data_IF_561128620709
#
_entry.id   IF_561128620709
#
_cell.length_a   1.000
_cell.length_b   1.000
_cell.length_c   1.000
_cell.angle_alpha   90.00
_cell.angle_beta   90.00
_cell.angle_gamma   90.00
#
_symmetry.space_group_name_H-M   'P 1'
#
loop_
_entity.id
_entity.type
_entity.pdbx_description
1 polymer ?
#
# COMPACT_ATOMS: atom_id res chain seq x y z
N UNK A 1 4.57 -16.74 13.05
CA UNK A 1 4.96 -18.52 12.86
C UNK A 1 4.35 -19.35 13.21
N UNK A 2 4.30 -20.74 12.55
CA UNK A 2 3.55 -21.82 13.12
C UNK A 2 5.15 -22.78 13.37
N UNK A 3 4.55 -23.72 14.38
CA UNK A 3 5.86 -24.66 14.56
C UNK A 3 4.74 -26.07 14.66
N UNK A 4 5.52 -26.85 14.09
CA UNK A 4 5.03 -28.75 14.29
C UNK A 4 6.70 -29.06 14.55
N UNK A 5 6.33 -30.01 15.95
CA UNK A 5 7.30 -31.06 16.19
C UNK A 5 7.84 -32.12 14.99
N UNK A 6 6.49 -32.37 14.44
CA UNK A 6 6.58 -33.17 13.12
C UNK A 6 7.32 -32.61 11.77
N UNK A 7 7.07 -30.97 11.59
CA UNK A 7 7.12 -30.26 10.21
C UNK A 7 8.18 -29.24 11.23
N UNK A 8 8.36 -28.86 11.70
CA UNK A 8 9.86 -27.88 12.56
C UNK A 8 8.99 -26.76 12.46
N UNK A 9 9.43 -25.30 11.63
CA UNK A 9 8.64 -23.97 11.60
C UNK A 9 8.57 -23.67 10.01
N UNK A 10 7.29 -23.08 10.16
CA UNK A 10 7.00 -22.25 8.98
C UNK A 10 6.48 -20.99 9.09
N UNK A 11 6.78 -20.15 8.53
CA UNK A 11 5.60 -19.17 7.97
C UNK A 11 4.26 -19.19 8.50
N UNK A 12 3.40 -17.79 8.79
CA UNK A 12 1.99 -18.30 8.61
C UNK A 12 1.21 -16.88 8.35
N UNK A 13 0.43 -16.44 7.51
CA UNK A 13 -0.05 -15.78 7.29
C UNK A 13 -1.61 -15.47 6.71
N UNK A 14 -1.86 -14.80 8.01
CA UNK A 14 -3.31 -15.34 7.43
C UNK A 14 -4.06 -13.62 7.21
N UNK A 15 -5.30 -13.94 6.32
CA UNK A 15 -5.45 -12.92 5.72
C UNK A 15 -7.20 -12.85 6.11
N UNK A 16 -7.91 -11.81 6.37
CA UNK A 16 -9.87 -11.95 6.85
C UNK A 16 -10.03 -10.58 6.23
N UNK A 17 -10.38 -10.54 4.97
CA UNK A 17 -10.26 -9.58 4.04
C UNK A 17 -11.71 -9.24 4.50
N UNK A 18 -12.70 -7.99 5.04
CA UNK A 18 -13.84 -7.64 5.00
C UNK A 18 -15.03 -8.36 4.23
N UNK A 19 -14.48 -7.25 3.12
CA UNK A 19 -15.49 -8.05 1.76
C UNK A 19 -15.73 -9.27 1.70
N UNK A 20 -15.46 -10.33 2.40
CA UNK A 20 -15.93 -11.96 2.87
C UNK A 20 -16.52 -12.56 3.86
N UNK A 21 -16.74 -11.41 4.42
CA UNK A 21 -17.41 -12.02 5.70
C UNK A 21 -18.74 -12.44 5.90
N UNK A 22 -18.74 -13.35 6.26
CA UNK A 22 -19.95 -14.89 5.95
C UNK A 22 -19.95 -15.25 5.18
N UNK A 23 -19.05 -14.94 3.82
CA UNK A 23 -19.00 -15.59 2.43
C UNK A 23 -18.71 -16.73 2.43
N UNK A 24 -18.64 -18.13 1.66
CA UNK A 24 -18.66 -19.22 1.18
C UNK A 24 -17.55 -19.19 0.10
N UNK A 25 -16.14 -19.60 0.10
CA UNK A 25 -15.69 -20.46 -0.86
C UNK A 25 -16.13 -21.26 -2.20
N UNK A 26 -17.63 -21.68 -2.07
CA UNK A 26 -18.45 -22.65 -2.89
C UNK A 26 -18.26 -21.25 -3.89
N UNK A 27 -18.65 -19.90 -3.81
CA UNK A 27 -19.18 -19.24 -4.39
C UNK A 27 -17.70 -18.08 -5.43
N UNK A 28 -17.42 -18.87 -6.48
CA UNK A 28 -16.26 -18.25 -7.11
C UNK A 28 -15.99 -16.79 -7.36
N UNK A 29 -17.73 -16.31 -7.61
CA UNK A 29 -17.69 -15.05 -7.84
C UNK A 29 -17.29 -13.96 -6.93
N UNK A 30 -17.57 -14.87 -5.60
CA UNK A 30 -16.93 -13.81 -4.80
C UNK A 30 -15.20 -13.90 -3.96
N UNK A 31 -14.81 -14.98 -4.58
CA UNK A 31 -13.46 -14.97 -4.37
C UNK A 31 -12.50 -14.03 -4.44
N UNK A 32 -11.66 -13.37 -3.68
CA UNK A 32 -10.87 -12.73 -3.73
C UNK A 32 -9.63 -12.15 -5.05
N UNK A 33 -9.33 -11.14 -5.70
CA UNK A 33 -8.82 -11.34 -7.00
C UNK A 33 -7.36 -11.92 -6.74
N UNK A 34 -6.71 -12.02 -5.61
CA UNK A 34 -5.48 -12.12 -5.85
C UNK A 34 -5.38 -14.06 -5.53
N UNK A 35 -6.70 -14.47 -5.53
CA UNK A 35 -6.91 -15.71 -5.45
C UNK A 35 -7.03 -16.48 -6.92
N UNK A 36 -6.71 -17.71 -7.34
CA UNK A 36 -6.92 -18.12 -8.68
C UNK A 36 -8.54 -19.04 -8.36
N UNK A 37 -8.86 -19.62 -9.11
CA UNK A 37 -10.13 -20.78 -9.27
C UNK A 37 -9.76 -21.44 -8.24
N UNK A 38 -8.80 -22.23 -8.05
CA UNK A 38 -8.38 -23.24 -7.16
C UNK A 38 -7.90 -22.39 -5.89
N UNK A 39 -8.63 -21.44 -5.24
CA UNK A 39 -8.18 -20.81 -4.12
C UNK A 39 -6.83 -20.48 -3.46
N UNK A 40 -5.46 -20.65 -4.55
CA UNK A 40 -4.38 -20.77 -4.38
C UNK A 40 -4.03 -18.69 -4.76
N UNK A 41 -2.91 -18.73 -4.20
CA UNK A 41 -2.46 -16.93 -4.15
C UNK A 41 -1.78 -17.21 -5.43
N UNK A 42 -1.94 -16.31 -6.25
CA UNK A 42 -1.69 -15.72 -7.77
C UNK A 42 0.14 -15.84 -7.26
N UNK A 43 0.68 -15.40 -8.46
CA UNK A 43 2.48 -15.72 -7.77
C UNK A 43 2.58 -14.11 -8.33
N UNK A 44 1.96 -13.21 -9.16
CA UNK A 44 1.89 -12.32 -9.70
C UNK A 44 0.69 -10.75 -8.33
N UNK A 45 0.95 -11.20 -7.78
CA UNK A 45 0.11 -10.57 -6.16
C UNK A 45 0.86 -10.09 -5.63
N UNK A 46 1.21 -8.94 -5.10
CA UNK A 46 1.74 -8.50 -3.72
C UNK A 46 1.80 -9.48 -2.29
N UNK A 47 0.88 -10.11 -2.28
CA UNK A 47 0.67 -11.12 -0.92
C UNK A 47 1.82 -12.00 -1.52
N UNK A 48 2.02 -13.00 -2.81
CA UNK A 48 2.89 -13.32 -3.40
C UNK A 48 4.34 -12.99 -2.76
N UNK A 49 4.91 -11.87 -2.77
CA UNK A 49 5.88 -10.89 -2.92
C UNK A 49 6.26 -10.83 -1.42
N UNK A 50 5.18 -10.47 -0.40
CA UNK A 50 5.02 -10.28 0.74
C UNK A 50 5.64 -12.08 1.12
N UNK A 51 4.79 -12.87 1.46
CA UNK A 51 5.05 -14.36 1.63
C UNK A 51 6.47 -14.65 1.57
N UNK A 52 7.14 -14.06 0.00
CA UNK A 52 8.32 -14.93 -0.22
C UNK A 52 9.59 -13.78 0.56
N UNK A 53 8.93 -12.79 1.30
CA UNK A 53 9.67 -11.85 2.09
C UNK A 53 10.24 -12.46 3.43
N UNK A 54 8.95 -12.82 3.39
CA UNK A 54 9.13 -13.23 5.29
C UNK A 54 9.62 -14.60 5.34
N UNK A 55 9.47 -15.60 4.19
CA UNK A 55 10.45 -16.78 3.96
C UNK A 55 11.61 -16.09 3.89
N UNK A 56 12.08 -15.81 3.60
CA UNK A 56 13.90 -14.91 3.24
C UNK A 56 14.04 -14.74 4.63
N UNK A 57 13.68 -13.26 5.17
CA UNK A 57 13.67 -12.95 6.06
C UNK A 57 14.00 -13.78 7.66
N UNK A 58 13.38 -14.97 7.38
CA UNK A 58 12.70 -16.05 8.53
C UNK A 58 14.19 -17.44 8.05
N UNK A 59 14.81 -17.13 7.14
CA UNK A 59 15.35 -18.27 6.36
C UNK A 59 14.48 -19.65 6.57
N UNK A 60 13.21 -19.70 6.52
CA UNK A 60 12.34 -20.52 6.56
C UNK A 60 12.18 -20.80 4.91
N UNK A 61 11.80 -22.09 4.77
CA UNK A 61 11.22 -23.03 3.26
C UNK A 61 9.29 -22.58 2.56
N UNK A 62 8.48 -22.54 3.95
CA UNK A 62 7.58 -23.07 3.69
C UNK A 62 6.26 -21.70 4.57
N UNK A 63 5.72 -21.49 4.04
CA UNK A 63 4.32 -20.60 4.33
C UNK A 63 2.91 -21.38 4.38
N UNK A 64 2.32 -21.10 5.33
CA UNK A 64 1.08 -21.51 4.93
C UNK A 64 0.22 -20.03 4.95
N UNK A 65 -0.34 -19.67 4.20
CA UNK A 65 -1.11 -19.08 3.21
C UNK A 65 -2.82 -19.04 3.66
N UNK A 66 -3.36 -18.58 4.79
CA UNK A 66 -4.34 -18.37 5.21
C UNK A 66 -5.88 -17.44 4.29
N UNK A 67 -6.64 -17.79 3.98
CA UNK A 67 -8.09 -16.89 3.73
C UNK A 67 -8.92 -17.53 4.56
N UNK A 68 -9.22 -16.46 5.59
CA UNK A 68 -10.91 -16.83 6.53
C UNK A 68 -11.94 -15.66 6.22
N UNK A 69 -12.85 -16.47 5.78
CA UNK A 69 -14.11 -15.71 6.20
C UNK A 69 -15.18 -15.20 7.25
N UNK A 70 -14.79 -16.41 8.32
CA UNK A 70 -15.25 -15.95 9.44
C UNK A 70 -16.25 -17.09 9.23
N UNK A 71 -16.68 -17.94 8.42
CA UNK A 71 -17.39 -18.96 8.39
C UNK A 71 -16.94 -20.65 7.53
N UNK A 72 -15.97 -20.11 6.58
CA UNK A 72 -14.91 -20.81 6.29
C UNK A 72 -13.51 -20.27 5.83
N UNK A 73 -12.22 -21.08 5.53
CA UNK A 73 -10.91 -20.96 5.33
C UNK A 73 -10.73 -21.81 4.19
N UNK A 74 -9.53 -21.20 3.61
CA UNK A 74 -8.51 -21.80 2.54
C UNK A 74 -7.35 -22.23 2.70
N UNK A 75 -6.83 -22.83 2.69
CA UNK A 75 -5.09 -22.30 2.82
C UNK A 75 -4.12 -23.08 1.66
N UNK A 76 -3.40 -22.57 1.19
CA UNK A 76 -2.27 -22.82 0.83
C UNK A 76 -1.05 -23.02 1.35
N UNK A 77 -0.19 -24.29 1.26
CA UNK A 77 0.81 -24.20 1.17
C UNK A 77 1.85 -24.27 0.20
N UNK A 78 2.71 -22.47 0.92
CA UNK A 78 3.82 -22.11 -0.29
C UNK A 78 4.98 -22.18 -0.23
N UNK A 79 5.93 -22.77 -0.34
CA UNK A 79 7.24 -23.15 -0.85
C UNK A 79 8.01 -22.00 -1.05
N UNK A 80 8.83 -21.77 -0.58
CA UNK A 80 10.11 -20.90 -0.99
C UNK A 80 10.79 -20.78 -2.44
N UNK A 81 10.66 -19.31 -3.13
CA UNK A 81 10.92 -19.06 -4.69
C UNK A 81 12.20 -19.04 -4.43
N UNK A 82 13.47 -19.57 -4.75
CA UNK A 82 14.43 -18.59 -5.16
C UNK A 82 14.81 -18.05 -5.95
N UNK A 83 14.60 -18.67 -7.31
CA UNK A 83 14.38 -17.62 -8.84
C UNK A 83 13.33 -16.34 -8.57
N UNK A 84 12.12 -16.56 -8.03
CA UNK A 84 11.37 -15.29 -7.97
C UNK A 84 12.16 -14.10 -6.85
N UNK A 85 12.60 -14.97 -5.76
CA UNK A 85 13.48 -13.47 -4.70
C UNK A 85 14.64 -13.20 -4.86
N UNK A 86 15.23 -14.12 -5.86
CA UNK A 86 16.91 -13.70 -6.65
C UNK A 86 16.18 -12.10 -7.42
N UNK A 87 15.18 -12.38 -8.13
CA UNK A 87 15.41 -11.25 -8.78
C UNK A 87 14.35 -10.17 -8.04
N UNK A 88 13.83 -9.94 -6.75
CA UNK A 88 12.90 -9.37 -6.08
C UNK A 88 13.83 -8.68 -5.04
N UNK A 89 14.72 -9.29 -4.36
CA UNK A 89 15.50 -8.85 -3.70
C UNK A 89 16.74 -7.54 -4.37
N UNK A 90 16.93 -7.50 -5.26
CA UNK A 90 17.98 -6.52 -5.41
C UNK A 90 17.55 -5.03 -5.64
N UNK A 91 15.80 -5.60 -5.72
CA UNK A 91 14.93 -3.72 -5.98
C UNK A 91 14.24 -3.75 -4.99
N UNK A 92 14.17 -4.16 -3.67
CA UNK A 92 14.15 -4.22 -2.00
C UNK A 92 15.55 -3.44 -1.98
N UNK A 93 16.54 -4.09 -1.97
CA UNK A 93 17.79 -3.13 -1.91
C UNK A 93 17.88 -1.86 -2.18
N UNK A 94 18.13 -1.74 -3.44
CA UNK A 94 17.73 -0.31 -4.71
C UNK A 94 16.66 0.72 -3.88
N UNK A 95 15.58 0.18 -3.46
CA UNK A 95 14.50 1.24 -2.91
C UNK A 95 14.87 1.61 -1.77
N UNK A 96 15.48 0.82 -0.78
CA UNK A 96 15.95 0.83 0.79
C UNK A 96 17.40 2.44 0.30
N UNK A 97 18.48 1.57 -0.29
CA UNK A 97 19.29 2.70 -0.41
C UNK A 97 19.15 4.44 -1.15
N UNK A 98 18.18 3.98 -2.16
CA UNK A 98 18.01 5.04 -2.67
C UNK A 98 16.76 6.10 -2.41
N UNK A 99 15.89 5.43 -1.65
CA UNK A 99 14.28 6.12 -0.83
C UNK A 99 14.44 5.78 0.72
N UNK A 100 14.65 5.15 1.10
CA UNK A 100 14.77 5.16 2.66
C UNK A 100 15.39 5.66 3.66
N UNK A 101 17.07 4.98 3.10
CA UNK A 101 18.27 5.56 3.80
C UNK A 101 18.25 6.96 3.51
N UNK A 102 18.23 7.53 2.58
CA UNK A 102 18.07 9.34 2.57
C UNK A 102 16.57 9.99 3.09
N UNK A 103 15.97 9.46 3.28
CA UNK A 103 14.74 10.12 4.31
C UNK A 103 14.65 9.81 5.56
N UNK A 104 15.49 8.82 6.08
CA UNK A 104 16.15 8.42 7.95
C UNK A 104 17.19 9.76 7.89
N UNK A 105 17.90 9.51 7.17
CA UNK A 105 19.00 10.71 7.53
C UNK A 105 18.39 12.01 7.49
N UNK A 106 18.14 12.64 6.52
CA UNK A 106 17.56 14.04 5.83
C UNK A 106 16.27 14.61 6.29
N UNK A 107 15.22 13.18 6.59
CA UNK A 107 14.16 13.65 7.27
C UNK A 107 13.03 14.88 5.99
N UNK A 108 14.00 14.81 4.33
CA UNK A 108 13.55 15.38 3.53
C UNK A 108 12.38 15.34 2.62
N UNK A 109 11.71 14.32 2.58
CA UNK A 109 10.08 14.08 2.50
C UNK A 109 9.38 14.74 3.49
N UNK A 110 9.82 14.71 5.12
CA UNK A 110 8.86 15.08 6.37
C UNK A 110 9.04 16.54 6.11
N UNK A 111 10.16 17.36 5.90
CA UNK A 111 10.83 18.59 5.61
C UNK A 111 9.71 19.20 4.49
N UNK A 112 9.72 18.40 3.75
CA UNK A 112 9.03 19.59 2.65
C UNK A 112 7.50 19.27 3.05
N UNK A 113 6.72 18.17 3.22
CA UNK A 113 5.74 18.03 3.64
C UNK A 113 5.05 18.91 4.36
N UNK A 114 5.73 19.09 5.74
CA UNK A 114 5.93 20.70 6.46
C UNK A 114 5.64 21.48 5.58
N UNK A 115 6.74 22.02 5.29
CA UNK A 115 6.88 23.08 4.18
C UNK A 115 5.80 23.38 3.27
N UNK A 116 4.94 22.27 3.16
CA UNK A 116 3.89 22.50 1.89
C UNK A 116 2.62 22.68 2.90
N UNK A 117 2.38 22.80 4.15
CA UNK A 117 1.17 23.14 5.12
C UNK A 117 1.51 24.56 4.72
N UNK A 118 2.57 25.22 4.51
CA UNK A 118 2.18 26.82 4.70
C UNK A 118 2.98 27.72 3.37
N UNK A 119 3.23 26.54 2.37
CA UNK A 119 3.39 27.26 1.18
C UNK A 119 2.83 27.30 -0.09
N UNK A 120 1.90 28.36 -0.41
CA UNK A 120 1.11 28.35 -1.69
C UNK A 120 1.82 28.47 -2.66
N UNK A 121 1.10 27.14 -4.13
CA UNK A 121 1.59 27.20 -5.22
C UNK A 121 1.78 28.76 -5.51
N UNK A 122 2.30 29.21 -6.30
CA UNK A 122 2.76 30.33 -7.42
C UNK A 122 3.35 31.60 -6.17
N UNK A 123 3.13 31.28 -4.94
CA UNK A 123 3.35 32.36 -4.30
C UNK A 123 4.05 32.12 -2.59
N UNK A 124 4.99 31.31 -2.77
CA UNK A 124 5.83 30.93 -1.52
C UNK A 124 5.53 30.20 -0.32
N UNK A 125 6.33 30.45 0.33
CA UNK A 125 5.98 30.48 2.02
C UNK A 125 5.49 31.87 2.92
N UNK A 126 4.38 31.34 2.77
CA UNK A 126 3.73 32.60 4.14
C UNK A 126 2.61 31.77 5.10
N UNK A 127 2.69 32.81 6.35
CA UNK A 127 1.62 32.49 7.46
C UNK A 127 0.43 32.70 7.26
N UNK A 128 -0.53 31.21 7.02
CA UNK A 128 -2.02 31.55 7.39
C UNK A 128 -2.60 30.04 6.73
N UNK A 129 -3.54 30.02 6.92
CA UNK A 129 -4.51 28.88 6.52
C UNK A 129 -4.61 28.78 4.63
N UNK A 130 -4.20 27.24 4.94
CA UNK A 130 -4.40 26.89 3.61
C UNK A 130 -5.23 26.03 3.11
N UNK A 131 -5.31 25.43 1.96
CA UNK A 131 -6.57 24.72 1.23
C UNK A 131 -5.69 23.89 0.04
N UNK A 132 -5.60 22.68 0.14
CA UNK A 132 -5.41 21.70 -0.61
C UNK A 132 -6.17 21.67 -1.90
N UNK A 133 -6.06 21.61 -3.48
CA UNK A 133 -6.64 21.33 -4.30
C UNK A 133 -7.49 19.89 -4.01
N UNK A 134 -8.66 19.26 -4.39
CA UNK A 134 -9.24 18.05 -4.69
C UNK A 134 -8.64 17.40 -5.73
N UNK A 135 -8.20 17.85 -6.83
CA UNK A 135 -7.94 16.78 -7.66
C UNK A 135 -6.27 17.04 -8.07
N UNK A 136 -5.67 17.62 -7.23
CA UNK A 136 -3.82 17.80 -7.28
C UNK A 136 -3.43 17.89 -5.78
N UNK A 137 -2.10 17.73 -5.73
CA UNK A 137 -1.10 18.18 -4.89
C UNK A 137 -0.59 19.42 -4.13
N UNK A 138 -1.37 20.47 -5.18
CA UNK A 138 -0.86 22.11 -5.00
C UNK A 138 -1.91 22.38 -3.72
N UNK A 139 -0.89 23.39 -2.78
CA UNK A 139 -1.94 24.11 -1.60
C UNK A 139 -2.19 25.45 -1.91
N UNK A 140 -2.92 26.48 -1.87
CA UNK A 140 -2.95 27.44 -1.80
C UNK A 140 -3.46 28.46 -0.62
N UNK A 141 -2.64 29.26 -0.47
CA UNK A 141 -3.63 30.21 0.92
C UNK A 141 -4.78 30.95 0.41
N UNK A 142 -5.17 30.65 1.50
CA UNK A 142 -6.94 30.99 1.31
C UNK A 142 -7.14 32.60 0.49
N UNK A 143 -6.60 33.33 1.63
CA UNK A 143 -6.53 34.43 0.95
C UNK A 143 -6.30 34.97 -0.30
N UNK A 144 -4.64 34.19 -0.99
CA UNK A 144 -4.19 34.16 -2.27
C UNK A 144 -5.50 33.91 -3.23
N UNK A 145 -6.50 32.92 -2.98
CA UNK A 145 -7.56 32.69 -3.60
C UNK A 145 -8.44 33.36 -2.92
N UNK A 146 -8.68 34.17 -2.34
CA UNK A 146 -9.56 34.81 -1.86
C UNK A 146 -10.67 33.90 -1.28
N UNK A 147 -10.57 32.90 -0.16
CA UNK A 147 -11.62 32.12 0.25
C UNK A 147 -10.97 32.81 2.01
N UNK A 148 -12.84 33.11 2.56
CA UNK A 148 -12.53 33.15 4.13
C UNK A 148 -12.47 32.16 4.84
N UNK A 149 -12.97 31.02 4.66
CA UNK A 149 -13.07 29.58 5.70
C UNK A 149 -12.30 28.59 4.43
N UNK A 150 -11.84 27.90 5.12
CA UNK A 150 -11.26 26.38 4.17
C UNK A 150 -12.44 25.31 4.06
N UNK A 151 -12.69 25.24 3.05
CA UNK A 151 -14.22 24.49 2.50
C UNK A 151 -13.97 23.16 2.28
N UNK A 152 -15.03 22.27 2.82
CA UNK A 152 -14.54 20.45 2.55
C UNK A 152 -14.08 20.23 0.99
N UNK A 153 -14.47 20.63 -0.21
CA UNK A 153 -13.63 20.25 -1.51
C UNK A 153 -13.62 21.72 -2.01
N UNK A 154 -12.67 21.96 -2.63
CA UNK A 154 -12.33 22.96 -4.07
C UNK A 154 -11.06 22.54 -4.64
N UNK A 155 -11.19 23.17 -5.45
CA UNK A 155 -10.47 22.71 -7.13
C UNK A 155 -9.93 23.91 -7.56
N UNK A 156 -8.43 23.92 -7.80
CA UNK A 156 -7.52 25.24 -8.16
C UNK A 156 -8.05 25.35 -9.63
N UNK A 157 -7.85 27.17 -9.89
CA UNK A 157 -8.25 27.52 -11.53
C UNK A 157 -7.59 26.38 -12.29
N UNK A 158 -6.17 26.10 -12.37
CA UNK A 158 -5.93 24.94 -13.62
C UNK A 158 -6.48 23.72 -13.74
N UNK A 159 -7.03 23.24 -12.61
CA UNK A 159 -7.52 21.84 -12.60
C UNK A 159 -8.73 21.73 -13.15
N UNK A 160 -9.41 23.45 -12.90
CA UNK A 160 -10.74 23.59 -13.64
C UNK A 160 -10.64 23.85 -14.73
N UNK A 161 -9.79 24.18 -15.58
CA UNK A 161 -9.37 24.45 -16.71
C UNK A 161 -9.32 23.05 -17.16
N UNK A 162 -8.75 22.48 -16.86
CA UNK A 162 -8.32 21.25 -17.55
C UNK A 162 -9.08 20.04 -17.83
N UNK A 163 -10.69 20.77 -16.91
CA UNK A 163 -11.78 19.78 -16.63
C UNK A 163 -13.02 20.28 -18.00
N UNK A 164 -12.66 21.07 -18.85
CA UNK A 164 -13.50 22.09 -19.22
C UNK A 164 -14.84 22.21 -18.83
N UNK A 165 -15.64 23.10 -19.85
CA UNK A 165 -17.05 23.28 -19.19
C UNK A 165 -17.54 22.32 -19.98
N UNK A 166 -18.46 21.48 -18.85
CA UNK A 166 -19.34 20.40 -18.96
C UNK A 166 -20.87 21.01 -19.71
#
# INVERSE_FOLDING_TARGET
>A
MASCECCGKSVAEIKCPASLKGASFKDASKNPQYLNTNLQLKQDQAYYTQVQAQMAATKLHRAYFLVCTGVSFAVELISFNKSFWSLAEPKAASFLSANVFPELQTKLILKQRECAKETCYGHGTKSGRIVQCSLCTANFHLKCIKLKRTPKSWTCSECQLVRGPG
#
